data_IF_636263784316
#
_entry.id   IF_636263784316
#
_cell.length_a   1.000
_cell.length_b   1.000
_cell.length_c   1.000
_cell.angle_alpha   90.00
_cell.angle_beta   90.00
_cell.angle_gamma   90.00
#
_symmetry.space_group_name_H-M   'P 1'
#
loop_
_entity.id
_entity.type
_entity.pdbx_description
1 polymer ?
#
# COMPACT_ATOMS: atom_id res chain seq x y z
N UNK A 1 55.17 40.55 -30.17
CA UNK A 1 56.27 39.01 -29.15
C UNK A 1 54.07 38.44 -29.17
N UNK A 2 54.53 37.51 -30.14
CA UNK A 2 53.27 36.32 -30.22
C UNK A 2 53.68 35.35 -29.27
N UNK A 3 52.85 35.37 -28.28
CA UNK A 3 53.21 33.86 -27.14
C UNK A 3 52.08 32.51 -27.72
N UNK A 4 52.86 31.46 -28.38
CA UNK A 4 51.99 30.34 -28.10
C UNK A 4 51.22 29.76 -27.17
N UNK A 5 50.27 29.28 -27.05
CA UNK A 5 49.92 28.66 -25.92
C UNK A 5 49.82 27.31 -26.56
N UNK A 6 50.45 26.30 -25.73
CA UNK A 6 50.77 24.65 -26.35
C UNK A 6 49.41 24.03 -25.45
N UNK A 7 48.53 23.82 -26.39
CA UNK A 7 47.69 22.81 -25.44
C UNK A 7 48.09 21.47 -24.99
N UNK A 8 48.08 21.04 -24.14
CA UNK A 8 48.70 19.86 -23.23
C UNK A 8 47.34 18.76 -23.65
N UNK A 9 47.36 17.53 -24.37
CA UNK A 9 46.54 16.59 -24.61
C UNK A 9 46.74 16.38 -22.99
N UNK A 10 45.22 16.22 -22.44
CA UNK A 10 44.55 15.23 -21.46
C UNK A 10 44.62 14.20 -21.90
N UNK A 11 45.12 12.82 -21.65
CA UNK A 11 44.95 11.19 -21.88
C UNK A 11 44.19 11.35 -20.69
N UNK A 12 42.80 9.99 -21.16
CA UNK A 12 41.45 10.07 -20.29
C UNK A 12 42.30 8.88 -19.11
N UNK A 13 41.94 9.84 -18.08
CA UNK A 13 42.58 8.92 -16.44
C UNK A 13 41.74 7.67 -16.68
N UNK A 14 42.95 6.39 -15.51
CA UNK A 14 42.22 5.18 -15.13
C UNK A 14 40.88 5.44 -14.41
N UNK A 15 40.09 6.13 -14.18
CA UNK A 15 38.92 6.86 -13.80
C UNK A 15 37.74 6.04 -14.68
N UNK A 16 37.90 6.48 -16.04
CA UNK A 16 36.98 6.14 -17.57
C UNK A 16 36.90 4.83 -17.57
N UNK A 17 37.82 3.78 -17.18
CA UNK A 17 38.05 2.13 -17.53
C UNK A 17 37.08 1.95 -16.27
N UNK A 18 37.44 1.95 -15.33
CA UNK A 18 36.56 1.77 -14.25
C UNK A 18 34.91 1.80 -14.36
N UNK A 19 34.86 3.01 -14.60
CA UNK A 19 33.30 3.42 -14.87
C UNK A 19 32.63 2.61 -16.10
N UNK A 20 33.40 2.56 -17.08
CA UNK A 20 33.03 1.36 -18.11
C UNK A 20 32.91 -0.29 -18.14
N UNK A 21 33.82 -1.02 -16.44
CA UNK A 21 33.87 -1.50 -16.18
C UNK A 21 32.56 -2.15 -15.58
N UNK A 22 32.39 -1.29 -14.28
CA UNK A 22 31.12 -1.11 -13.91
C UNK A 22 29.96 -1.62 -14.67
N UNK A 23 29.98 -0.44 -15.50
CA UNK A 23 28.43 -0.34 -16.74
C UNK A 23 28.45 -1.76 -16.42
N UNK A 24 29.51 -2.73 -17.64
CA UNK A 24 29.46 -3.88 -18.28
C UNK A 24 29.11 -4.83 -17.07
N UNK A 25 29.61 -4.93 -15.90
CA UNK A 25 29.27 -5.41 -14.61
C UNK A 25 27.84 -5.22 -14.19
N UNK A 26 27.29 -4.49 -14.53
CA UNK A 26 25.58 -3.83 -14.32
C UNK A 26 24.86 -4.83 -15.36
N UNK A 27 24.98 -4.36 -16.25
CA UNK A 27 24.27 -4.87 -17.57
C UNK A 27 24.54 -6.31 -17.69
N UNK A 28 25.65 -7.14 -17.22
CA UNK A 28 25.47 -8.78 -16.72
C UNK A 28 24.60 -8.73 -16.00
N UNK A 29 24.69 -8.09 -14.72
CA UNK A 29 23.59 -9.03 -13.48
C UNK A 29 22.43 -8.71 -13.90
N UNK A 30 21.91 -7.34 -14.69
CA UNK A 30 20.30 -7.51 -15.33
C UNK A 30 20.20 -8.51 -16.03
N UNK A 31 20.69 -8.96 -16.96
CA UNK A 31 20.32 -10.11 -17.70
C UNK A 31 20.64 -11.15 -17.37
N UNK A 32 21.15 -11.43 -16.12
CA UNK A 32 21.05 -12.72 -15.35
C UNK A 32 19.87 -12.72 -14.89
N UNK A 33 19.98 -11.78 -13.77
CA UNK A 33 18.44 -11.67 -13.35
C UNK A 33 17.06 -11.73 -14.22
N UNK A 34 16.79 -10.95 -15.22
CA UNK A 34 16.15 -11.03 -16.07
C UNK A 34 15.90 -12.96 -16.73
N UNK A 35 16.34 -13.85 -17.40
CA UNK A 35 16.97 -14.92 -17.16
C UNK A 35 16.52 -16.05 -16.33
N UNK A 36 16.79 -15.18 -15.00
CA UNK A 36 16.00 -16.25 -14.08
C UNK A 36 14.55 -15.66 -13.82
N UNK A 37 14.24 -14.87 -14.10
CA UNK A 37 12.77 -14.98 -13.56
C UNK A 37 11.77 -15.31 -14.67
N UNK A 38 12.68 -15.20 -16.00
CA UNK A 38 11.81 -16.14 -17.13
C UNK A 38 11.57 -17.18 -16.74
N UNK A 39 12.27 -17.87 -15.99
CA UNK A 39 12.36 -19.44 -15.56
C UNK A 39 12.19 -20.05 -14.66
N UNK A 40 11.70 -19.04 -13.57
CA UNK A 40 10.89 -19.27 -12.16
C UNK A 40 9.19 -19.53 -12.63
N UNK A 41 8.98 -18.13 -14.00
CA UNK A 41 7.61 -18.44 -14.42
C UNK A 41 6.94 -19.57 -15.05
N UNK A 42 7.90 -20.20 -15.73
CA UNK A 42 7.99 -21.27 -16.55
C UNK A 42 7.85 -22.49 -15.76
N UNK A 43 8.16 -22.45 -14.12
CA UNK A 43 8.07 -23.90 -13.67
C UNK A 43 6.41 -24.00 -12.61
N UNK A 44 6.04 -22.60 -12.79
CA UNK A 44 4.70 -21.91 -12.31
C UNK A 44 3.58 -22.65 -12.89
N UNK A 45 3.87 -23.15 -14.26
CA UNK A 45 2.67 -22.85 -15.30
C UNK A 45 2.51 -24.88 -15.45
N UNK A 46 3.08 -25.13 -14.61
CA UNK A 46 2.81 -26.67 -15.15
C UNK A 46 2.68 -27.65 -14.26
N UNK A 47 1.87 -27.00 -12.95
CA UNK A 47 0.94 -27.79 -11.84
C UNK A 47 -0.55 -27.84 -11.79
N UNK A 48 -0.84 -27.14 -12.74
CA UNK A 48 -2.79 -26.79 -12.43
C UNK A 48 -3.44 -27.90 -13.94
N UNK A 49 -2.58 -28.67 -14.05
CA UNK A 49 -3.59 -29.46 -15.52
C UNK A 49 -3.57 -31.59 -14.92
N UNK A 50 -4.46 -31.70 -13.53
CA UNK A 50 -4.65 -32.47 -13.24
C UNK A 50 -6.14 -32.68 -12.37
N UNK A 51 -6.93 -32.40 -12.47
CA UNK A 51 -7.64 -33.46 -11.69
C UNK A 51 -9.68 -32.42 -12.13
N UNK A 52 -10.08 -33.93 -13.04
CA UNK A 52 -11.79 -34.10 -12.77
C UNK A 52 -11.82 -34.75 -14.04
N UNK A 53 -11.69 -36.27 -13.98
CA UNK A 53 -12.81 -36.98 -14.93
C UNK A 53 -13.52 -37.90 -14.19
N UNK A 54 -14.91 -37.76 -13.52
CA UNK A 54 -15.74 -38.75 -13.08
C UNK A 54 -16.35 -39.08 -13.97
N UNK A 55 -16.60 -40.78 -14.52
CA UNK A 55 -17.52 -41.14 -15.70
C UNK A 55 -18.46 -41.14 -14.97
N UNK A 56 -19.71 -41.19 -15.83
CA UNK A 56 -20.90 -41.36 -16.23
C UNK A 56 -21.39 -42.83 -15.86
N UNK A 57 -21.77 -42.97 -15.21
CA UNK A 57 -22.66 -44.31 -15.75
C UNK A 57 -23.95 -44.40 -15.91
N UNK A 58 -24.73 -44.75 -17.10
CA UNK A 58 -26.06 -44.70 -17.76
C UNK A 58 -26.16 -46.56 -17.65
N UNK A 59 -27.51 -46.63 -16.91
CA UNK A 59 -28.11 -48.06 -16.99
C UNK A 59 -29.61 -48.34 -16.95
N UNK A 60 -30.13 -48.27 -18.13
CA UNK A 60 -31.80 -47.98 -17.76
C UNK A 60 -32.52 -49.31 -17.70
N UNK A 61 -33.75 -50.05 -18.25
CA UNK A 61 -34.59 -50.68 -16.89
C UNK A 61 -34.86 -52.22 -17.17
N UNK A 62 -35.06 -52.86 -15.92
CA UNK A 62 -35.81 -53.82 -16.38
C UNK A 62 -36.82 -54.00 -15.65
N UNK A 63 -38.36 -54.13 -16.33
CA UNK A 63 -39.54 -54.49 -16.44
C UNK A 63 -39.52 -56.11 -15.94
N UNK A 64 -40.35 -56.58 -14.88
CA UNK A 64 -40.84 -57.61 -14.59
C UNK A 64 -41.88 -57.59 -13.44
N UNK A 65 -43.10 -58.31 -13.62
CA UNK A 65 -43.99 -59.23 -12.94
C UNK A 65 -44.63 -58.49 -11.34
N UNK A 66 -46.00 -58.57 -12.19
CA UNK A 66 -47.31 -58.33 -10.32
C UNK A 66 -47.23 -59.55 -9.89
N UNK A 67 -47.43 -59.28 -8.67
CA UNK A 67 -47.60 -60.32 -7.69
C UNK A 67 -49.10 -59.43 -6.53
N UNK A 68 -49.72 -59.79 -6.82
CA UNK A 68 -51.34 -59.68 -5.61
C UNK A 68 -51.25 -59.49 -4.17
N UNK A 69 -51.93 -58.57 -4.25
CA UNK A 69 -51.76 -58.15 -2.27
C UNK A 69 -52.57 -59.21 -1.26
N UNK A 70 -51.57 -59.30 -0.04
CA UNK A 70 -52.10 -59.97 1.09
C UNK A 70 -51.75 -58.69 2.12
N UNK A 71 -53.62 -58.72 2.82
CA UNK A 71 -53.86 -57.99 3.41
C UNK A 71 -52.86 -58.04 4.73
N UNK A 72 -52.18 -56.66 5.20
CA UNK A 72 -51.11 -56.71 6.52
C UNK A 72 -51.85 -56.64 7.72
N UNK A 73 -51.16 -57.44 8.29
CA UNK A 73 -51.41 -57.37 10.14
C UNK A 73 -50.69 -56.27 10.19
N UNK A 74 -51.22 -55.21 11.20
CA UNK A 74 -50.82 -54.30 12.34
C UNK A 74 -49.87 -54.26 12.63
N UNK A 75 -49.08 -53.72 12.37
CA UNK A 75 -47.26 -53.02 12.81
C UNK A 75 -47.57 -52.59 13.72
N UNK A 76 -47.00 -52.30 14.88
CA UNK A 76 -46.14 -51.81 15.74
C UNK A 76 -46.32 -50.24 15.82
N UNK A 77 -46.44 -49.07 15.84
CA UNK A 77 -45.96 -47.57 15.42
C UNK A 77 -44.92 -47.40 15.64
N UNK A 78 -43.95 -47.12 14.86
CA UNK A 78 -43.00 -46.67 14.96
C UNK A 78 -42.00 -46.00 16.09
N UNK A 79 -41.35 -45.87 16.97
CA UNK A 79 -41.15 -45.39 18.45
C UNK A 79 -40.77 -43.92 17.76
N UNK A 80 -40.93 -42.73 17.57
CA UNK A 80 -40.07 -41.41 17.06
C UNK A 80 -38.86 -41.65 17.67
N UNK A 81 -37.91 -41.71 16.54
CA UNK A 81 -36.36 -41.68 17.03
C UNK A 81 -36.24 -39.92 17.53
N UNK A 82 -35.46 -39.54 18.38
CA UNK A 82 -35.12 -38.72 19.01
C UNK A 82 -34.93 -37.19 18.05
N UNK A 83 -35.44 -36.74 17.70
CA UNK A 83 -34.80 -35.27 16.44
C UNK A 83 -33.61 -35.24 16.50
N UNK A 84 -32.63 -35.11 15.74
CA UNK A 84 -31.43 -34.71 15.81
C UNK A 84 -31.26 -33.23 16.10
N UNK A 85 -30.04 -32.80 17.25
CA UNK A 85 -30.17 -31.96 17.22
C UNK A 85 -29.95 -30.76 16.24
N UNK A 86 -30.92 -29.89 16.14
CA UNK A 86 -30.41 -29.00 15.01
C UNK A 86 -28.62 -28.01 14.67
N UNK A 87 -28.41 -27.84 14.32
CA UNK A 87 -27.18 -27.88 13.62
C UNK A 87 -26.27 -26.51 14.55
N UNK A 88 -25.85 -26.18 15.14
CA UNK A 88 -25.37 -24.73 16.13
C UNK A 88 -25.38 -23.85 14.92
N UNK A 89 -26.02 -22.89 15.31
CA UNK A 89 -25.74 -21.51 14.32
C UNK A 89 -23.88 -21.41 14.04
N UNK A 90 -23.54 -21.41 12.81
CA UNK A 90 -22.03 -20.69 12.71
C UNK A 90 -21.81 -19.83 13.02
N UNK A 91 -20.58 -19.53 13.92
CA UNK A 91 -20.11 -17.92 14.33
C UNK A 91 -19.96 -17.32 13.43
N UNK A 92 -20.56 -16.30 13.20
CA UNK A 92 -20.55 -14.86 12.26
C UNK A 92 -19.30 -14.81 12.14
N UNK A 93 -18.75 -14.72 11.26
CA UNK A 93 -17.10 -14.25 10.57
C UNK A 93 -17.10 -12.65 10.22
N UNK A 94 -16.58 -11.94 10.70
CA UNK A 94 -16.10 -10.62 10.28
C UNK A 94 -15.12 -10.41 9.71
N UNK A 95 -14.74 -9.74 8.52
CA UNK A 95 -14.11 -9.19 7.16
C UNK A 95 -13.45 -8.21 7.44
N UNK A 96 -12.34 -7.73 7.18
CA UNK A 96 -11.83 -6.81 6.68
C UNK A 96 -10.64 -6.61 6.23
N UNK A 97 -10.49 -5.90 4.96
CA UNK A 97 -9.68 -5.61 3.50
C UNK A 97 -8.99 -4.71 3.93
N UNK A 98 -7.58 -4.93 3.64
CA UNK A 98 -6.96 -3.73 3.64
C UNK A 98 -5.68 -4.06 2.70
N UNK A 99 -5.46 -2.65 2.20
CA UNK A 99 -4.81 -2.63 0.68
C UNK A 99 -3.36 -1.62 1.31
N UNK A 100 -2.39 -1.76 1.48
CA UNK A 100 -1.12 -0.32 1.77
C UNK A 100 -0.36 -0.69 0.59
N UNK A 101 0.15 0.78 0.06
CA UNK A 101 0.81 1.21 -0.81
C UNK A 101 2.37 1.85 -0.18
N UNK A 102 3.48 1.86 -0.43
CA UNK A 102 4.40 2.34 -0.23
C UNK A 102 4.93 3.44 -0.78
N UNK A 103 6.00 4.21 -0.92
CA UNK A 103 5.93 5.43 -0.75
C UNK A 103 5.51 6.24 -1.90
N UNK A 104 4.64 7.27 -1.68
CA UNK A 104 4.49 8.24 -2.42
C UNK A 104 5.46 9.00 -2.44
N UNK A 105 6.60 8.93 -3.51
CA UNK A 105 7.56 10.25 -3.51
C UNK A 105 7.41 11.17 -4.51
N UNK A 106 6.73 12.45 -4.44
CA UNK A 106 7.02 13.27 -5.48
C UNK A 106 8.20 14.26 -5.60
N UNK A 107 8.34 13.46 -6.62
CA UNK A 107 9.76 14.07 -7.44
C UNK A 107 9.75 14.75 -8.33
N UNK A 108 10.98 15.54 -8.65
CA UNK A 108 10.40 17.16 -9.29
C UNK A 108 10.11 16.92 -10.89
N UNK A 109 10.06 15.24 -11.07
CA UNK A 109 9.49 15.08 -12.72
C UNK A 109 8.07 14.67 -12.78
N UNK A 110 7.45 14.25 -11.05
CA UNK A 110 6.01 13.93 -11.28
C UNK A 110 5.43 15.41 -11.32
N UNK A 111 5.85 16.30 -10.08
CA UNK A 111 5.10 17.32 -10.27
C UNK A 111 5.26 18.31 -11.50
N UNK A 112 5.84 18.52 -12.08
CA UNK A 112 5.86 18.99 -13.26
C UNK A 112 5.27 18.20 -14.13
N UNK A 113 5.27 17.06 -14.49
CA UNK A 113 3.88 16.81 -15.66
C UNK A 113 2.71 16.69 -15.18
N UNK A 114 2.67 17.16 -13.66
CA UNK A 114 1.44 17.61 -13.02
C UNK A 114 0.55 18.97 -13.39
N UNK A 115 1.70 20.01 -13.82
CA UNK A 115 1.85 21.26 -13.87
C UNK A 115 0.50 21.60 -14.96
N UNK A 116 -0.21 22.41 -15.04
CA UNK A 116 -1.25 23.02 -15.30
C UNK A 116 -0.95 23.94 -16.44
N UNK A 117 -1.38 24.20 -17.71
CA UNK A 117 -0.96 25.16 -18.12
C UNK A 117 -1.44 27.02 -18.10
N UNK A 118 -2.94 26.62 -17.32
CA UNK A 118 -3.56 27.80 -16.57
C UNK A 118 -2.75 28.24 -15.10
N UNK A 119 -1.67 27.44 -14.65
CA UNK A 119 -0.97 27.00 -13.19
C UNK A 119 -2.02 26.44 -12.48
N UNK A 120 -1.29 25.61 -11.02
CA UNK A 120 -1.59 24.79 -10.76
C UNK A 120 -1.47 23.25 -10.38
N UNK A 121 -1.86 22.48 -10.23
CA UNK A 121 -1.27 20.92 -10.57
C UNK A 121 -2.54 19.89 -10.54
N UNK A 122 -2.44 19.03 -11.23
CA UNK A 122 -3.17 18.16 -11.40
C UNK A 122 -2.55 16.74 -11.67
N UNK A 123 -2.85 15.80 -10.10
CA UNK A 123 -2.04 14.64 -9.30
C UNK A 123 -3.10 13.77 -9.83
N UNK A 124 -4.28 13.58 -10.14
CA UNK A 124 -4.96 12.34 -10.76
C UNK A 124 -4.73 11.55 -11.69
N UNK A 125 -3.98 11.87 -12.72
CA UNK A 125 -3.89 10.75 -13.89
C UNK A 125 -2.43 10.05 -13.54
N UNK A 126 -2.37 10.01 -12.53
CA UNK A 126 -1.02 9.27 -11.85
C UNK A 126 -1.92 8.53 -10.85
N UNK A 127 -2.98 8.25 -10.24
CA UNK A 127 -3.66 7.20 -9.39
C UNK A 127 -4.65 6.41 -10.17
N UNK A 128 -4.90 6.90 -11.64
CA UNK A 128 -6.13 6.39 -12.74
C UNK A 128 -6.09 4.84 -12.58
N UNK A 129 -4.97 4.06 -12.73
CA UNK A 129 -4.76 2.89 -12.99
C UNK A 129 -5.43 2.03 -11.71
N UNK A 130 -4.51 2.45 -10.52
CA UNK A 130 -4.90 1.88 -9.05
C UNK A 130 -5.97 2.27 -8.74
N UNK A 131 -7.22 3.37 -8.63
CA UNK A 131 -8.18 3.33 -8.65
C UNK A 131 -9.04 2.49 -8.15
N UNK A 132 -9.60 1.92 -9.42
CA UNK A 132 -10.14 0.59 -9.28
C UNK A 132 -9.84 -0.78 -8.31
N UNK A 133 -8.65 -0.56 -8.28
CA UNK A 133 -8.22 -1.40 -7.06
C UNK A 133 -7.98 -1.42 -5.90
N UNK A 134 -8.14 -0.16 -5.64
CA UNK A 134 -8.32 0.91 -4.33
C UNK A 134 -10.16 0.66 -3.80
N UNK A 135 -10.15 0.85 -4.52
CA UNK A 135 -12.00 0.67 -4.27
C UNK A 135 -12.47 -0.64 -3.68
N UNK A 136 -11.30 -1.93 -3.94
CA UNK A 136 -11.59 -2.99 -4.16
C UNK A 136 -11.66 -3.79 -2.15
N UNK A 137 -11.18 -2.23 -1.62
CA UNK A 137 -9.93 -2.58 -0.20
C UNK A 137 -11.34 -1.84 1.02
N UNK A 138 -11.62 -1.83 2.24
CA UNK A 138 -12.68 -1.57 3.25
C UNK A 138 -11.28 -0.49 3.70
N UNK A 139 -9.96 -0.81 3.40
CA UNK A 139 -9.16 0.32 4.22
C UNK A 139 -8.21 0.29 3.37
N UNK A 140 -7.51 1.57 2.59
CA UNK A 140 -6.27 1.46 1.50
C UNK A 140 -5.64 2.69 2.22
N UNK A 141 -4.34 2.47 2.57
CA UNK A 141 -3.31 2.91 3.24
C UNK A 141 -2.32 3.67 1.73
N UNK A 142 -1.78 4.75 2.15
CA UNK A 142 -0.86 4.92 1.63
C UNK A 142 0.60 5.81 2.44
N UNK A 143 1.78 5.25 2.27
CA UNK A 143 3.19 6.21 2.48
C UNK A 143 2.84 7.68 1.59
N UNK A 144 2.57 8.52 2.60
CA UNK A 144 2.69 10.06 1.70
C UNK A 144 4.11 10.41 2.13
N UNK A 145 5.41 10.17 1.00
CA UNK A 145 6.92 10.43 1.84
C UNK A 145 7.55 11.57 1.74
N UNK A 146 6.69 12.31 0.71
CA UNK A 146 7.37 13.97 1.17
C UNK A 146 6.31 14.67 1.25
N UNK A 147 6.69 15.62 2.17
CA UNK A 147 6.00 16.43 3.20
C UNK A 147 5.39 17.44 1.77
N UNK A 148 3.70 17.65 2.53
CA UNK A 148 2.82 18.76 1.54
C UNK A 148 3.22 20.14 2.37
N UNK A 149 3.03 21.47 1.10
CA UNK A 149 3.02 22.01 1.64
C UNK A 149 2.27 23.34 0.73
N UNK A 150 1.69 24.32 1.46
CA UNK A 150 0.99 24.98 0.74
C UNK A 150 0.78 26.71 -0.23
N UNK A 151 2.51 27.13 0.59
CA UNK A 151 3.33 27.97 -0.51
C UNK A 151 4.09 27.30 -1.57
N UNK A 152 4.03 27.49 -2.74
CA UNK A 152 4.79 27.41 -4.01
C UNK A 152 6.20 27.90 -3.89
N UNK A 153 6.53 28.95 -2.93
CA UNK A 153 8.10 29.37 -2.49
C UNK A 153 9.06 27.72 -2.00
N UNK A 154 7.71 26.92 -1.53
CA UNK A 154 8.33 25.73 -0.71
C UNK A 154 8.57 24.34 -1.54
N UNK A 155 7.87 25.00 -2.89
CA UNK A 155 8.17 23.49 -3.83
C UNK A 155 9.43 23.06 -4.18
N UNK A 156 9.87 22.14 -3.36
CA UNK A 156 11.24 21.75 -3.89
C UNK A 156 11.05 20.32 -4.46
N UNK A 157 12.75 19.44 -4.77
CA UNK A 157 12.79 17.81 -5.05
C UNK A 157 14.04 17.56 -4.21
N UNK A 158 14.58 16.25 -4.30
CA UNK A 158 15.35 15.93 -3.93
C UNK A 158 17.08 16.98 -3.69
N UNK A 159 17.25 16.89 -2.88
CA UNK A 159 17.42 15.99 -1.03
C UNK A 159 16.16 16.61 -0.19
N UNK A 160 15.63 17.65 -0.67
CA UNK A 160 15.10 18.32 0.42
C UNK A 160 13.42 18.76 -0.20
N UNK A 161 12.33 17.86 0.03
CA UNK A 161 11.32 18.05 -0.62
C UNK A 161 10.18 18.74 -0.08
N UNK A 162 9.32 19.56 -1.36
CA UNK A 162 8.22 20.24 -0.50
C UNK A 162 7.42 20.03 -1.98
N UNK A 163 5.74 18.99 -1.57
CA UNK A 163 4.87 18.68 -2.24
C UNK A 163 4.01 19.41 -2.51
N UNK A 164 3.12 19.99 -3.97
CA UNK A 164 1.90 20.53 -3.83
C UNK A 164 0.64 19.77 -3.30
N UNK A 165 -0.27 20.73 -2.40
CA UNK A 165 -0.98 20.01 -1.53
C UNK A 165 -1.89 19.38 -2.73
N UNK A 166 -1.82 19.81 -3.68
CA UNK A 166 -2.98 18.88 -4.89
C UNK A 166 -2.79 17.37 -4.76
N UNK A 167 -1.59 17.26 -4.29
CA UNK A 167 -1.19 15.50 -4.30
C UNK A 167 -2.40 14.60 -3.26
N UNK A 168 -2.31 15.74 -1.65
CA UNK A 168 -3.61 15.07 -0.99
C UNK A 168 -5.37 15.13 -1.49
N UNK A 169 -5.54 15.99 -2.96
CA UNK A 169 -6.78 15.77 -3.55
C UNK A 169 -6.98 14.40 -4.25
N UNK A 170 -5.61 14.23 -5.21
CA UNK A 170 -5.52 13.25 -5.82
C UNK A 170 -5.51 11.92 -4.85
N UNK A 171 -5.16 11.43 -3.68
CA UNK A 171 -5.04 10.50 -3.00
C UNK A 171 -6.56 10.91 -2.89
N UNK A 172 -7.19 11.43 -1.90
CA UNK A 172 -8.50 11.56 -1.64
C UNK A 172 -9.10 11.07 -2.99
N UNK A 173 -9.50 11.22 -4.04
CA UNK A 173 -10.43 11.25 -5.17
C UNK A 173 -9.94 9.55 -5.58
N UNK A 174 -8.64 9.20 -4.93
CA UNK A 174 -8.35 7.66 -5.30
C UNK A 174 -8.74 6.48 -4.29
N UNK A 175 -9.30 7.45 -3.51
CA UNK A 175 -9.86 6.37 -2.32
C UNK A 175 -8.92 5.71 -1.43
N UNK A 176 -8.26 6.55 -1.09
CA UNK A 176 -7.31 6.12 0.24
C UNK A 176 -8.16 6.67 1.39
N UNK A 177 -7.84 5.81 2.42
CA UNK A 177 -8.71 6.12 3.86
C UNK A 177 -7.62 6.62 4.48
N UNK A 178 -6.21 5.62 4.51
CA UNK A 178 -4.89 6.49 5.66
C UNK A 178 -4.01 6.88 4.90
N UNK A 179 -3.56 7.59 5.59
CA UNK A 179 -2.35 8.39 4.54
C UNK A 179 -1.25 8.52 6.15
N UNK A 180 -0.18 7.72 5.98
CA UNK A 180 0.62 7.63 6.58
C UNK A 180 2.21 8.48 6.70
N UNK A 181 2.88 9.53 7.27
CA UNK A 181 3.68 10.60 7.01
C UNK A 181 4.82 10.55 8.01
N UNK A 182 5.28 9.84 9.08
CA UNK A 182 6.39 9.77 9.55
C UNK A 182 7.21 8.97 8.44
N UNK A 183 8.19 9.91 8.10
CA UNK A 183 9.44 9.25 6.76
C UNK A 183 10.29 10.34 7.14
N UNK A 184 11.35 9.83 6.50
CA UNK A 184 12.54 10.45 6.70
C UNK A 184 12.45 12.07 5.85
N UNK A 185 11.38 11.93 4.55
CA UNK A 185 11.13 13.60 4.15
C UNK A 185 9.96 14.44 5.12
N UNK A 186 9.35 14.16 6.29
CA UNK A 186 8.43 14.36 6.65
C UNK A 186 8.93 15.79 7.53
N UNK A 187 10.25 16.04 7.17
CA UNK A 187 10.47 16.94 8.00
C UNK A 187 11.94 17.92 7.20
N UNK A 188 11.51 17.96 5.98
CA UNK A 188 12.40 18.71 4.73
C UNK A 188 11.46 20.19 4.40
N UNK A 189 10.80 20.38 5.37
CA UNK A 189 10.13 22.15 5.47
C UNK A 189 10.24 22.26 6.92
N UNK A 190 10.79 21.92 7.62
CA UNK A 190 10.69 22.12 8.79
C UNK A 190 9.35 21.92 9.18
N UNK A 191 9.19 22.78 10.84
CA UNK A 191 7.32 22.32 11.43
C UNK A 191 6.37 23.14 10.75
N UNK A 192 7.15 24.10 9.72
CA UNK A 192 5.47 24.66 8.82
C UNK A 192 5.20 23.81 7.58
N UNK A 193 6.22 22.64 7.38
CA UNK A 193 5.56 21.52 6.45
C UNK A 193 4.60 21.20 6.88
N UNK A 194 5.21 20.29 7.84
CA UNK A 194 4.15 19.52 9.38
C UNK A 194 2.60 20.25 9.64
N UNK A 195 3.04 21.09 9.46
CA UNK A 195 2.00 22.15 10.25
C UNK A 195 0.96 22.51 8.69
N UNK A 196 1.32 22.75 7.84
CA UNK A 196 0.35 22.58 6.46
C UNK A 196 0.35 21.37 5.99
N UNK A 197 0.65 20.54 5.82
CA UNK A 197 0.30 19.13 5.66
C UNK A 197 -0.64 18.61 6.77
N UNK A 198 -0.46 18.65 8.07
CA UNK A 198 -1.65 18.36 9.12
C UNK A 198 -2.71 19.14 8.72
N UNK A 199 -2.93 20.96 8.85
CA UNK A 199 -3.77 21.25 8.46
C UNK A 199 -4.57 21.14 7.50
N UNK A 200 -3.81 20.83 6.37
CA UNK A 200 -4.94 20.29 5.07
C UNK A 200 -5.06 19.38 5.09
N UNK A 201 -5.03 18.41 5.29
CA UNK A 201 -5.93 16.80 5.41
C UNK A 201 -7.20 17.31 6.53
N UNK A 202 -6.89 18.15 7.56
CA UNK A 202 -7.86 18.11 8.67
C UNK A 202 -9.34 19.39 7.87
N UNK A 203 -8.87 20.47 7.24
CA UNK A 203 -9.84 21.27 6.86
C UNK A 203 -10.14 20.55 5.45
N UNK A 204 -9.71 20.19 4.09
CA UNK A 204 -9.93 19.54 3.41
C UNK A 204 -10.50 17.71 2.99
N UNK A 205 -10.00 16.98 3.85
CA UNK A 205 -10.10 15.53 3.81
C UNK A 205 -10.08 14.82 5.65
N UNK A 206 -11.29 15.50 6.05
CA UNK A 206 -11.79 15.16 7.69
C UNK A 206 -11.64 13.62 7.55
N UNK A 207 -12.28 12.87 6.92
CA UNK A 207 -12.28 11.33 7.02
C UNK A 207 -11.07 10.66 6.51
N UNK A 208 -10.09 11.25 6.23
CA UNK A 208 -9.08 10.56 6.05
C UNK A 208 -7.84 10.70 7.62
N UNK A 209 -7.98 8.93 7.28
CA UNK A 209 -7.19 9.10 8.91
C UNK A 209 -5.02 9.28 8.42
N UNK A 210 -4.91 10.30 9.13
CA UNK A 210 -3.60 10.34 8.69
C UNK A 210 -2.82 10.15 10.36
N UNK A 211 -1.53 9.59 10.21
CA UNK A 211 -0.43 9.30 11.27
C UNK A 211 0.48 9.59 10.62
N UNK A 212 1.32 9.28 11.93
CA UNK A 212 2.44 10.05 12.56
C UNK A 212 3.14 11.10 12.57
N UNK A 213 2.88 12.15 11.76
CA UNK A 213 2.81 13.74 11.87
C UNK A 213 1.59 14.39 12.58
N UNK A 214 1.93 15.46 13.15
CA UNK A 214 1.06 16.20 14.18
C UNK A 214 1.12 17.85 14.15
N UNK A 215 0.11 18.36 14.66
CA UNK A 215 0.25 19.95 14.63
C UNK A 215 0.10 20.60 16.36
N UNK A 216 -0.36 19.25 16.81
CA UNK A 216 -0.72 19.42 18.00
C UNK A 216 -0.38 18.48 19.01
N UNK A 217 0.25 18.95 20.59
CA UNK A 217 0.60 17.68 21.52
C UNK A 217 -0.65 16.64 21.82
N UNK A 218 -2.22 17.21 21.75
CA UNK A 218 -3.16 16.76 22.02
C UNK A 218 -3.62 15.60 20.67
N UNK A 219 -3.24 16.03 19.39
CA UNK A 219 -3.38 14.97 18.42
C UNK A 219 -2.19 14.16 18.25
N UNK A 220 -1.18 14.02 18.71
CA UNK A 220 -0.25 13.25 19.07
C UNK A 220 -0.48 11.83 19.77
N UNK A 221 -1.16 12.54 21.13
CA UNK A 221 -1.47 11.53 22.12
C UNK A 221 -2.88 10.88 21.68
N UNK A 222 -3.87 11.34 20.32
CA UNK A 222 -4.98 11.05 19.91
C UNK A 222 -4.43 9.23 19.68
N UNK A 223 -5.03 7.99 19.72
CA UNK A 223 -4.88 7.02 19.01
C UNK A 223 -6.07 6.70 17.86
N UNK A 224 -5.30 6.15 17.20
CA UNK A 224 -6.08 6.35 15.61
C UNK A 224 -6.72 5.02 15.69
N UNK A 225 -8.34 4.89 15.44
CA UNK A 225 -8.99 3.86 15.74
C UNK A 225 -9.81 4.07 14.18
N UNK A 226 -9.90 2.66 13.27
CA UNK A 226 -10.62 2.51 12.36
C UNK A 226 -11.19 1.88 12.45
N UNK A 227 -12.89 2.00 12.53
CA UNK A 227 -13.78 0.77 12.89
C UNK A 227 -14.57 0.41 11.38
N UNK A 228 -14.24 -1.01 11.16
CA UNK A 228 -15.03 -1.21 9.70
C UNK A 228 -15.47 -3.15 9.77
N UNK A 229 -16.64 -3.08 9.39
CA UNK A 229 -17.21 -4.71 9.80
C UNK A 229 -17.72 -5.11 11.03
N UNK A 230 -17.37 -4.27 12.44
CA UNK A 230 -17.17 -4.72 13.46
C UNK A 230 -15.66 -4.44 14.52
N UNK A 231 -15.37 -4.56 13.40
CA UNK A 231 -13.72 -4.78 13.67
C UNK A 231 -13.00 -3.13 13.85
N UNK A 232 -12.17 -2.75 15.09
CA UNK A 232 -11.69 -2.05 15.44
C UNK A 232 -9.86 -2.36 15.49
N UNK A 233 -9.41 -1.44 14.35
CA UNK A 233 -7.95 -1.61 14.02
C UNK A 233 -7.52 -0.12 14.62
N UNK A 234 -6.75 -0.15 15.49
CA UNK A 234 -5.47 1.07 15.77
C UNK A 234 -4.29 0.77 14.39
N UNK A 235 -3.98 1.81 13.85
CA UNK A 235 -3.00 1.77 13.40
C UNK A 235 -1.90 3.12 13.95
N UNK A 236 -0.57 2.31 13.91
CA UNK A 236 0.87 3.34 14.36
C UNK A 236 1.39 3.70 13.31
N UNK A 237 2.31 4.78 13.08
CA UNK A 237 3.37 5.29 11.48
C UNK A 237 4.72 5.57 12.55
N UNK A 238 5.82 5.06 12.38
CA UNK A 238 6.94 5.78 13.00
C UNK A 238 8.06 5.47 11.53
N UNK A 239 8.80 6.25 12.03
CA UNK A 239 10.28 6.82 11.46
C UNK A 239 11.65 6.65 12.31
N UNK A 240 12.28 6.09 12.07
CA UNK A 240 13.93 5.70 12.42
C UNK A 240 14.30 6.93 12.47
N UNK A 241 14.63 7.88 11.36
CA UNK A 241 14.99 9.03 11.28
C UNK A 241 14.36 10.74 10.58
N UNK A 242 15.34 11.51 10.38
CA UNK A 242 14.73 12.54 9.23
C UNK A 242 16.08 12.94 8.96
N UNK A 243 15.55 13.23 7.35
CA UNK A 243 16.92 13.92 6.83
C UNK A 243 17.10 15.19 7.36
N UNK A 244 16.71 16.39 7.80
CA UNK A 244 16.89 17.41 7.89
C UNK A 244 17.46 18.33 9.22
N UNK A 245 17.28 17.29 9.93
CA UNK A 245 17.10 17.64 11.37
C UNK A 245 16.59 17.47 12.27
N UNK A 246 15.94 18.02 13.37
CA UNK A 246 14.50 16.62 14.18
C UNK A 246 13.73 18.30 14.38
N UNK A 247 12.36 18.34 14.80
CA UNK A 247 11.49 19.28 15.41
C UNK A 247 12.05 19.68 16.45
N UNK A 248 11.61 20.77 16.73
CA UNK A 248 11.86 21.37 18.20
C UNK A 248 11.09 20.94 19.66
N UNK A 249 9.44 20.49 18.58
CA UNK A 249 8.75 19.60 19.75
C UNK A 249 8.53 18.40 19.15
N UNK A 250 8.86 17.38 20.10
CA UNK A 250 8.91 15.71 20.23
C UNK A 250 7.73 14.80 19.14
N UNK A 251 6.93 15.60 20.40
CA UNK A 251 5.17 14.85 19.27
C UNK A 251 4.90 15.44 18.23
N UNK A 252 5.81 16.35 17.17
CA UNK A 252 5.29 16.67 16.09
C UNK A 252 5.68 15.60 15.29
N UNK A 253 6.33 14.49 15.38
CA UNK A 253 6.82 13.15 14.61
C UNK A 253 6.82 12.07 15.37
N UNK A 254 6.37 10.80 15.11
CA UNK A 254 6.54 9.75 15.39
C UNK A 254 7.69 8.77 15.13
N UNK A 255 8.65 9.22 15.91
CA UNK A 255 10.33 8.41 15.42
C UNK A 255 10.36 7.30 16.65
N UNK A 256 10.51 6.41 15.83
CA UNK A 256 11.03 5.10 16.77
C UNK A 256 12.80 5.36 17.16
N UNK A 257 12.64 6.27 18.08
CA UNK A 257 13.95 6.43 18.85
C UNK A 257 14.25 4.97 19.61
N UNK A 258 13.26 4.08 20.11
CA UNK A 258 13.87 3.01 21.29
C UNK A 258 12.13 2.35 20.77
N UNK A 259 11.77 0.56 21.34
CA UNK A 259 11.04 0.63 21.41
C UNK A 259 9.99 0.97 22.13
N UNK A 260 10.43 1.42 23.45
CA UNK A 260 9.83 1.85 24.30
C UNK A 260 8.61 3.00 23.96
N UNK A 261 8.61 3.58 23.14
CA UNK A 261 7.56 4.45 22.36
C UNK A 261 6.62 3.63 22.33
N UNK A 262 6.73 2.45 21.45
CA UNK A 262 5.98 1.35 20.97
C UNK A 262 4.94 0.70 21.51
N UNK A 263 5.81 0.80 22.56
CA UNK A 263 5.36 0.00 24.16
C UNK A 263 4.46 1.05 24.84
N UNK A 264 4.40 1.89 24.86
CA UNK A 264 3.89 2.71 25.46
C UNK A 264 2.19 3.15 24.85
N UNK A 265 2.44 2.94 23.19
CA UNK A 265 1.05 3.25 22.40
C UNK A 265 0.20 2.08 22.59
N UNK A 266 0.88 1.42 22.93
CA UNK A 266 0.59 -0.43 22.67
C UNK A 266 -0.54 -0.38 24.32
N UNK A 267 0.40 0.31 25.01
CA UNK A 267 -0.70 -0.23 26.53
C UNK A 267 -1.57 0.63 26.60
#
# INVERSE_FOLDING_TARGET
MAGKFSRKKQEPGASWFIGAVLIVLLLAAITLGALWVLRASRTVGASNAAASQVPAKTDAPQESAMQQPQSPEPQPEPEALPAEPEPEPEPEVSRVTLMALGDNLIHNTVYWSAELPEGGYDFAPFYEAIAPVVSQYDIACINQETILVGDPALYANYPNFGSPTQVADALAKTGFSVVTGATNHCFDKGETGILDTCRYWREHYPDITTLGIHDSEEDANRLRVIEKNGIRIAMLNYTYGLNGGAPGKAWMVDRLVTFDAVEADLA
#
